data_IF_826242411856
#
_entry.id   IF_826242411856
#
_cell.length_a   1.000
_cell.length_b   1.000
_cell.length_c   1.000
_cell.angle_alpha   90.00
_cell.angle_beta   90.00
_cell.angle_gamma   90.00
#
_symmetry.space_group_name_H-M   'P 1'
#
loop_
_entity.id
_entity.type
_entity.pdbx_description
1 polymer ?
#
# COMPACT_ATOMS: atom_id res chain seq x y z
N UNK A 1 -43.84 -61.13 46.34
CA UNK A 1 -42.98 -61.99 46.94
C UNK A 1 -41.72 -61.12 47.13
N UNK A 2 -41.04 -61.04 48.15
CA UNK A 2 -39.49 -60.99 48.68
C UNK A 2 -39.03 -59.18 48.50
N UNK A 3 -39.41 -59.01 50.00
CA UNK A 3 -38.45 -58.56 50.87
C UNK A 3 -37.15 -57.79 50.20
N UNK A 4 -36.95 -57.01 50.39
CA UNK A 4 -34.83 -56.37 50.87
C UNK A 4 -35.12 -55.31 51.85
N UNK A 5 -34.34 -55.60 52.66
CA UNK A 5 -34.00 -54.61 53.85
C UNK A 5 -33.18 -53.25 53.62
N UNK A 6 -33.14 -51.99 54.16
CA UNK A 6 -32.80 -51.40 54.64
C UNK A 6 -31.60 -51.60 55.56
N UNK A 7 -30.64 -51.18 55.07
CA UNK A 7 -28.98 -50.59 56.39
C UNK A 7 -29.18 -49.49 56.22
N UNK A 8 -29.26 -49.13 57.49
CA UNK A 8 -28.94 -47.91 58.06
C UNK A 8 -27.23 -47.38 58.30
N UNK A 9 -26.74 -47.19 57.98
CA UNK A 9 -25.17 -46.87 58.05
C UNK A 9 -25.18 -45.77 59.15
N UNK A 10 -24.26 -45.30 60.00
CA UNK A 10 -24.04 -44.15 60.88
C UNK A 10 -22.77 -44.18 60.48
N UNK A 11 -22.41 -42.93 60.02
CA UNK A 11 -21.22 -42.40 59.91
C UNK A 11 -21.14 -40.97 61.13
N UNK A 12 -19.97 -40.83 61.43
CA UNK A 12 -19.35 -40.10 62.57
C UNK A 12 -18.75 -38.77 62.01
N UNK A 13 -19.71 -37.25 62.86
CA UNK A 13 -19.45 -36.51 62.74
C UNK A 13 -17.95 -36.17 62.81
N UNK A 14 -17.22 -35.94 62.31
CA UNK A 14 -15.76 -35.62 62.24
C UNK A 14 -15.39 -33.92 62.15
N UNK A 15 -15.50 -32.98 63.23
CA UNK A 15 -15.03 -31.92 63.25
C UNK A 15 -13.76 -31.63 62.85
N UNK A 16 -13.75 -31.27 61.79
CA UNK A 16 -12.06 -30.57 61.21
C UNK A 16 -12.22 -29.32 60.86
N UNK A 17 -11.02 -28.87 62.05
CA UNK A 17 -10.39 -27.42 61.94
C UNK A 17 -9.85 -26.96 60.78
N UNK A 18 -10.67 -26.09 59.88
CA UNK A 18 -9.79 -25.30 58.64
C UNK A 18 -8.85 -24.22 59.62
N UNK A 19 -7.87 -24.58 59.54
CA UNK A 19 -6.70 -23.89 59.03
C UNK A 19 -6.74 -22.82 57.71
N UNK A 20 -7.36 -21.46 57.87
CA UNK A 20 -6.66 -21.00 56.61
C UNK A 20 -5.41 -20.20 56.69
N UNK A 21 -4.96 -21.41 55.26
CA UNK A 21 -3.54 -20.51 55.22
C UNK A 21 -4.08 -19.44 53.69
N UNK A 22 -3.46 -18.57 54.26
CA UNK A 22 -4.12 -17.71 53.33
C UNK A 22 -2.26 -17.69 52.60
N UNK A 23 -2.43 -18.49 51.65
CA UNK A 23 -1.13 -17.98 50.77
C UNK A 23 -1.34 -17.00 50.11
N UNK A 24 -0.29 -16.27 50.46
CA UNK A 24 0.19 -14.76 49.74
C UNK A 24 1.06 -15.12 48.22
N UNK A 25 0.21 -15.64 47.25
CA UNK A 25 0.77 -15.95 46.04
C UNK A 25 1.59 -14.47 46.09
N UNK A 26 2.71 -14.29 46.04
CA UNK A 26 3.40 -13.48 45.33
C UNK A 26 3.47 -13.53 43.60
N UNK A 27 3.10 -12.86 43.09
CA UNK A 27 2.54 -12.47 42.05
C UNK A 27 4.17 -11.82 41.40
N UNK A 28 5.28 -13.01 41.12
CA UNK A 28 6.06 -12.17 40.63
C UNK A 28 6.28 -11.93 38.92
N UNK A 29 5.96 -10.24 39.24
CA UNK A 29 5.97 -9.51 37.91
C UNK A 29 7.33 -9.81 37.30
N UNK A 30 7.11 -10.87 36.64
CA UNK A 30 8.83 -11.01 35.25
C UNK A 30 8.70 -9.54 35.09
N UNK A 31 8.98 -8.77 35.00
CA UNK A 31 9.36 -7.71 34.23
C UNK A 31 10.18 -7.64 32.85
N UNK A 32 9.14 -7.47 32.29
CA UNK A 32 8.95 -7.65 30.58
C UNK A 32 10.19 -7.41 29.97
N UNK A 33 10.99 -7.97 29.57
CA UNK A 33 12.50 -7.14 28.99
C UNK A 33 11.68 -6.25 27.64
N UNK A 34 10.98 -6.64 27.21
CA UNK A 34 10.53 -5.19 26.64
C UNK A 34 9.55 -4.33 26.74
N UNK A 35 9.62 -3.29 25.92
CA UNK A 35 8.73 -2.22 26.45
C UNK A 35 7.77 -2.53 25.03
N UNK A 36 6.58 -2.05 24.85
CA UNK A 36 5.80 -2.29 24.15
C UNK A 36 4.82 -1.03 24.14
N UNK A 37 4.97 -0.44 22.94
CA UNK A 37 4.18 0.30 22.26
C UNK A 37 3.09 0.01 21.65
N UNK A 38 1.96 0.78 21.10
CA UNK A 38 0.81 0.46 20.46
C UNK A 38 0.80 0.42 19.04
N UNK A 39 0.32 -0.04 18.03
CA UNK A 39 0.58 0.08 16.15
C UNK A 39 -0.33 1.49 16.01
N UNK A 40 -0.68 2.24 17.02
CA UNK A 40 -0.75 3.43 16.84
C UNK A 40 -0.65 4.71 17.50
N UNK A 41 1.36 4.37 18.14
CA UNK A 41 1.90 5.09 18.53
C UNK A 41 1.87 6.67 18.03
N UNK A 42 1.91 7.41 18.45
CA UNK A 42 1.66 9.00 17.69
C UNK A 42 3.44 9.22 17.27
N UNK A 43 4.46 8.47 17.51
CA UNK A 43 6.29 8.15 16.79
C UNK A 43 5.92 7.30 15.58
N UNK A 44 4.59 6.39 15.34
CA UNK A 44 4.54 6.18 14.11
C UNK A 44 3.78 6.87 13.20
N UNK A 45 4.62 6.92 11.89
CA UNK A 45 3.73 7.53 11.09
C UNK A 45 3.56 6.77 9.83
N UNK A 46 2.16 6.98 9.30
CA UNK A 46 1.75 5.67 7.95
C UNK A 46 1.56 6.31 7.16
N UNK A 47 2.16 5.92 6.14
CA UNK A 47 1.81 6.75 4.84
C UNK A 47 1.48 5.95 3.44
N UNK A 48 -0.42 6.61 2.86
CA UNK A 48 -1.00 5.47 2.78
C UNK A 48 -2.36 5.73 3.13
N UNK A 49 -3.44 4.64 2.84
CA UNK A 49 -4.53 4.37 3.10
C UNK A 49 -4.69 3.54 4.18
N UNK A 50 -5.37 4.03 5.67
CA UNK A 50 -4.99 2.94 6.95
C UNK A 50 -6.26 3.55 7.25
N UNK A 51 -6.58 2.06 8.04
CA UNK A 51 -7.83 1.92 9.30
C UNK A 51 -7.23 1.71 10.27
N UNK A 52 -7.31 2.35 11.82
CA UNK A 52 -7.18 2.41 12.72
C UNK A 52 -8.39 1.34 13.94
N UNK A 53 -7.95 0.59 14.61
CA UNK A 53 -9.34 -0.42 15.40
C UNK A 53 -8.29 -0.93 16.51
N UNK A 54 -9.01 0.02 17.75
CA UNK A 54 -8.37 -1.13 19.31
C UNK A 54 -6.57 -0.98 19.30
N UNK A 55 -6.03 0.05 18.74
CA UNK A 55 -4.58 0.17 19.18
C UNK A 55 -3.72 -0.52 17.71
N UNK A 56 -4.19 -0.92 16.84
CA UNK A 56 -3.76 -1.64 15.58
C UNK A 56 -4.11 -0.87 14.78
N UNK A 57 -3.43 -0.81 13.06
CA UNK A 57 -3.59 -0.52 12.08
C UNK A 57 -3.24 -1.23 10.77
N UNK A 58 -4.39 -1.52 10.16
CA UNK A 58 -4.58 -2.01 9.20
C UNK A 58 -4.57 -1.67 7.90
N UNK A 59 -3.94 -2.26 6.44
CA UNK A 59 -3.79 -1.46 5.07
C UNK A 59 -3.72 -2.64 4.12
N UNK A 60 -4.37 -2.52 2.46
CA UNK A 60 -4.06 -3.59 1.83
C UNK A 60 -3.42 -3.06 1.01
N UNK A 61 -3.69 -1.48 0.60
CA UNK A 61 -3.26 -0.88 -0.88
C UNK A 61 -1.92 -0.77 -0.42
N UNK A 62 -1.36 -1.43 -2.04
CA UNK A 62 0.21 -1.11 -2.59
C UNK A 62 0.85 0.01 -1.86
N UNK A 63 2.39 -0.14 -1.59
CA UNK A 63 3.05 1.45 -1.54
C UNK A 63 2.46 1.84 -0.05
N UNK A 64 1.77 1.05 0.60
CA UNK A 64 1.31 1.74 2.02
C UNK A 64 2.61 1.50 2.52
N UNK A 65 3.73 2.60 3.35
CA UNK A 65 4.18 2.43 4.33
C UNK A 65 4.59 2.95 5.72
N UNK A 66 4.93 2.51 6.73
CA UNK A 66 5.25 3.35 8.19
C UNK A 66 7.05 3.65 8.26
N UNK A 67 6.86 4.82 8.76
CA UNK A 67 8.09 5.04 9.32
C UNK A 67 8.38 5.88 10.90
N UNK A 68 9.41 5.83 11.51
CA UNK A 68 9.48 6.38 12.90
C UNK A 68 11.11 5.78 13.16
N UNK A 69 11.37 6.77 13.98
CA UNK A 69 13.15 6.70 14.74
C UNK A 69 12.44 5.49 15.81
N UNK A 70 13.90 4.80 15.83
CA UNK A 70 14.24 3.95 17.01
C UNK A 70 15.16 4.15 17.86
N UNK A 71 15.38 4.40 18.99
CA UNK A 71 16.18 4.59 20.12
C UNK A 71 16.93 3.39 21.19
N UNK A 72 17.96 2.80 21.23
CA UNK A 72 17.91 1.52 22.24
C UNK A 72 18.57 0.71 21.30
N UNK A 73 18.54 0.54 19.90
CA UNK A 73 19.34 -0.81 18.87
C UNK A 73 18.80 -1.79 19.16
N UNK A 74 17.29 -1.85 19.67
CA UNK A 74 16.26 -2.78 19.49
C UNK A 74 15.32 -2.39 18.81
N UNK A 75 14.23 -2.98 17.69
CA UNK A 75 12.84 -2.68 17.43
C UNK A 75 12.54 -3.45 16.68
N UNK A 76 11.20 -4.53 17.11
CA UNK A 76 10.63 -5.53 16.41
C UNK A 76 9.47 -4.90 16.30
N UNK A 77 8.55 -5.76 15.66
CA UNK A 77 6.90 -5.53 14.70
C UNK A 77 6.06 -6.63 15.01
N UNK A 78 4.53 -6.57 15.94
CA UNK A 78 3.61 -7.86 15.99
C UNK A 78 2.88 -6.84 14.43
N UNK A 79 3.40 -8.20 13.41
CA UNK A 79 2.82 -7.96 12.16
C UNK A 79 1.55 -9.30 12.03
N UNK A 80 0.02 -9.02 11.12
CA UNK A 80 -0.39 -9.90 11.16
C UNK A 80 -0.69 -9.69 9.31
N UNK A 81 -0.94 -10.80 8.53
CA UNK A 81 -1.49 -10.83 7.36
C UNK A 81 -2.44 -11.69 7.07
N UNK A 82 -3.27 -11.66 5.82
CA UNK A 82 -4.58 -12.30 5.52
C UNK A 82 -4.15 -13.37 4.47
N UNK A 83 -3.34 -13.16 4.09
CA UNK A 83 -3.07 -14.05 2.65
C UNK A 83 -1.75 -13.93 2.49
N UNK A 84 -0.55 -13.60 2.15
CA UNK A 84 0.86 -13.25 2.01
C UNK A 84 1.35 -12.13 1.20
N UNK A 85 1.72 -10.87 1.96
CA UNK A 85 2.35 -9.84 1.77
C UNK A 85 3.65 -9.59 1.70
N UNK A 86 4.30 -9.14 1.12
CA UNK A 86 5.76 -8.95 0.71
C UNK A 86 6.41 -7.28 1.40
N UNK A 87 7.12 -7.25 2.00
CA UNK A 87 7.33 -5.97 2.82
C UNK A 87 9.26 -5.74 2.42
N UNK A 88 9.51 -4.57 2.26
CA UNK A 88 11.01 -4.48 2.21
C UNK A 88 10.95 -3.36 3.70
N UNK A 89 12.23 -3.92 4.01
CA UNK A 89 12.79 -3.03 5.73
C UNK A 89 13.54 -1.93 4.76
N UNK A 90 13.75 -0.76 5.54
CA UNK A 90 14.77 -0.12 5.37
C UNK A 90 15.47 0.55 6.48
N UNK A 91 16.94 0.51 6.84
CA UNK A 91 17.19 1.14 8.05
C UNK A 91 18.25 2.10 7.46
N UNK A 92 17.63 2.99 8.32
CA UNK A 92 19.11 4.80 7.25
C UNK A 92 18.79 4.60 6.54
N UNK A 93 17.78 4.37 5.19
CA UNK A 93 17.74 4.42 4.21
C UNK A 93 18.28 3.61 3.51
N UNK A 94 18.66 2.34 4.16
CA UNK A 94 19.48 0.94 3.30
C UNK A 94 18.40 0.27 2.94
N UNK A 95 17.86 -0.50 2.33
CA UNK A 95 17.77 -1.88 2.45
C UNK A 95 18.13 -3.04 2.90
N UNK A 96 17.49 -3.35 4.18
CA UNK A 96 18.48 -4.10 5.02
C UNK A 96 17.59 -5.77 4.88
N UNK A 97 16.34 -6.00 4.54
CA UNK A 97 15.52 -7.36 4.12
C UNK A 97 14.47 -6.83 3.41
N UNK A 98 14.07 -8.06 2.44
CA UNK A 98 12.91 -8.39 2.32
C UNK A 98 12.16 -9.48 2.99
N UNK A 99 10.91 -9.22 3.20
CA UNK A 99 10.48 -10.68 3.86
C UNK A 99 8.82 -11.17 3.26
N UNK A 100 8.35 -12.08 3.70
CA UNK A 100 6.46 -12.53 3.52
C UNK A 100 6.42 -12.41 4.91
N UNK A 101 5.19 -12.32 4.82
CA UNK A 101 3.89 -11.86 6.11
C UNK A 101 2.79 -12.57 5.75
N UNK A 102 2.29 -13.99 6.12
CA UNK A 102 1.25 -14.44 5.63
C UNK A 102 0.31 -15.10 7.12
N UNK A 103 0.86 -14.24 8.17
CA UNK A 103 0.14 -14.56 9.10
C UNK A 103 0.75 -14.08 10.45
N UNK A 104 0.05 -14.20 11.82
CA UNK A 104 0.62 -13.12 12.91
C UNK A 104 1.72 -13.56 13.26
N UNK A 105 2.91 -12.23 13.59
CA UNK A 105 4.49 -12.72 13.48
C UNK A 105 4.98 -11.86 14.26
N UNK A 106 5.92 -11.98 14.73
CA UNK A 106 6.87 -11.07 15.29
C UNK A 106 7.90 -10.76 14.50
N UNK A 107 8.07 -9.33 13.80
CA UNK A 107 9.51 -9.45 12.93
C UNK A 107 10.57 -8.50 13.34
N UNK A 108 11.81 -8.91 13.63
CA UNK A 108 12.59 -7.98 14.22
C UNK A 108 12.95 -7.19 12.96
N UNK A 109 13.16 -5.72 13.24
CA UNK A 109 13.27 -4.73 12.40
C UNK A 109 14.86 -3.87 12.69
N UNK A 110 15.39 -4.27 13.36
CA UNK A 110 16.53 -3.70 13.77
C UNK A 110 17.10 -4.13 15.52
N UNK A 111 18.20 -4.85 15.37
CA UNK A 111 19.44 -5.34 16.76
C UNK A 111 20.40 -5.13 16.40
N UNK A 112 20.88 -4.13 17.33
CA UNK A 112 22.02 -3.66 16.89
C UNK A 112 22.77 -3.92 18.27
N UNK A 113 23.34 -4.03 18.19
CA UNK A 113 24.98 -4.11 20.22
C UNK A 113 24.79 -2.47 20.15
N UNK A 114 24.82 -1.66 19.73
CA UNK A 114 24.82 -0.28 20.21
C UNK A 114 23.55 0.22 19.89
N UNK A 115 23.21 1.22 21.46
CA UNK A 115 22.06 1.68 21.18
C UNK A 115 22.14 3.34 20.58
N UNK A 116 22.44 3.09 19.73
CA UNK A 116 22.43 4.51 18.56
C UNK A 116 20.52 4.12 18.18
N UNK A 117 20.31 5.50 17.52
CA UNK A 117 19.19 6.09 16.92
C UNK A 117 19.41 5.34 15.21
N UNK A 118 18.09 4.57 14.61
CA UNK A 118 17.95 4.15 13.74
C UNK A 118 16.42 4.73 12.76
N UNK A 119 16.39 5.21 11.92
CA UNK A 119 15.66 5.29 11.09
C UNK A 119 14.85 4.22 10.63
N UNK A 120 13.76 4.19 10.59
CA UNK A 120 12.91 2.90 10.04
C UNK A 120 11.81 3.11 9.38
N UNK A 121 12.18 2.60 8.02
CA UNK A 121 10.71 2.10 7.12
C UNK A 121 10.74 0.83 6.77
N UNK A 122 9.13 0.66 6.97
CA UNK A 122 8.62 -1.05 6.53
C UNK A 122 7.67 0.14 5.50
N UNK A 123 7.86 -0.98 4.54
CA UNK A 123 7.48 -0.84 2.97
C UNK A 123 6.84 -2.22 2.55
N UNK A 124 4.97 -1.87 2.33
CA UNK A 124 4.32 -3.04 1.82
C UNK A 124 4.71 -2.96 0.31
N UNK A 125 4.80 -4.01 -0.14
CA UNK A 125 5.54 -4.15 -1.72
C UNK A 125 4.37 -4.25 -2.23
N UNK A 126 3.44 -4.97 -2.20
CA UNK A 126 2.23 -5.88 -3.06
C UNK A 126 0.68 -5.43 -3.16
N UNK A 127 -0.06 -5.41 -4.28
CA UNK A 127 -1.33 -5.22 -3.92
C UNK A 127 -2.31 -5.84 -2.90
N UNK A 128 -3.24 -5.25 -3.06
CA UNK A 128 -4.10 -5.80 -2.11
C UNK A 128 -4.81 -7.01 -2.25
N UNK A 129 -4.92 -7.68 -3.32
CA UNK A 129 -5.00 -9.07 -3.93
C UNK A 129 -3.85 -10.28 -2.94
N UNK A 130 -2.88 -9.54 -2.05
CA UNK A 130 -2.06 -10.56 -1.72
C UNK A 130 -2.05 -10.73 -0.41
N UNK A 131 -2.99 -9.66 0.37
CA UNK A 131 -3.52 -9.79 1.38
C UNK A 131 -3.81 -8.19 2.16
N UNK A 132 -4.63 -8.24 3.48
CA UNK A 132 -4.47 -7.28 4.16
C UNK A 132 -3.76 -7.40 5.64
N UNK A 133 -2.49 -6.34 5.88
CA UNK A 133 -1.70 -6.49 6.82
C UNK A 133 -2.26 -5.50 7.86
N UNK A 134 -1.96 -5.54 8.98
CA UNK A 134 -2.16 -5.52 10.51
C UNK A 134 -1.04 -5.46 11.34
N UNK A 135 -0.83 -4.12 11.43
CA UNK A 135 0.13 -3.81 12.37
C UNK A 135 -0.56 -3.56 13.98
N UNK A 136 -0.04 -4.63 14.65
CA UNK A 136 -0.51 -4.69 16.56
C UNK A 136 -0.21 -3.96 17.50
N UNK A 137 1.21 -3.80 17.31
CA UNK A 137 2.49 -3.24 18.13
C UNK A 137 3.74 -3.13 17.75
N UNK A 138 4.60 -2.50 18.54
CA UNK A 138 6.56 -2.22 18.01
C UNK A 138 6.86 -2.74 20.06
N UNK A 139 8.00 -3.31 19.59
CA UNK A 139 8.52 -3.89 20.64
C UNK A 139 10.07 -3.03 20.78
N UNK A 140 10.07 -2.51 22.22
CA UNK A 140 11.88 -2.16 22.15
C UNK A 140 12.16 -2.36 23.11
N UNK A 141 13.74 -2.62 23.43
CA UNK A 141 14.38 -2.81 24.83
C UNK A 141 13.74 -2.06 25.54
N UNK A 142 13.98 -2.36 26.66
CA UNK A 142 13.30 -2.13 28.50
C UNK A 142 13.46 -0.34 28.08
N UNK A 143 14.78 0.07 28.08
CA UNK A 143 15.37 1.70 27.83
C UNK A 143 15.24 2.11 26.43
N UNK A 144 14.44 1.43 25.12
CA UNK A 144 14.09 2.09 24.10
C UNK A 144 12.95 3.21 23.83
N UNK A 145 12.56 3.86 23.23
CA UNK A 145 12.03 4.75 22.32
C UNK A 145 11.70 4.90 21.21
N UNK A 146 10.27 4.85 21.19
CA UNK A 146 10.36 5.51 19.41
C UNK A 146 10.14 7.16 19.41
N UNK A 147 10.43 7.71 18.62
CA UNK A 147 10.64 9.36 18.03
C UNK A 147 10.04 9.13 17.07
N UNK A 148 9.42 10.26 16.40
CA UNK A 148 9.26 10.77 15.18
C UNK A 148 10.06 10.86 14.06
N UNK A 149 10.42 10.56 12.74
CA UNK A 149 11.24 10.96 12.00
C UNK A 149 11.69 11.96 11.86
N UNK A 150 12.87 12.77 11.46
CA UNK A 150 12.74 14.19 11.20
C UNK A 150 13.43 14.08 9.75
N UNK A 151 12.83 15.44 9.29
CA UNK A 151 13.27 15.84 7.29
C UNK A 151 12.20 15.10 7.11
N UNK A 152 10.72 14.71 7.48
CA UNK A 152 10.10 14.44 6.85
C UNK A 152 9.66 15.13 5.16
N UNK A 153 9.25 14.60 4.28
CA UNK A 153 8.12 15.16 3.12
C UNK A 153 7.02 16.06 3.57
N UNK A 154 7.33 17.40 2.69
CA UNK A 154 6.02 18.11 2.94
C UNK A 154 5.11 18.31 1.44
N UNK A 155 6.16 17.27 0.27
CA UNK A 155 5.10 17.70 -0.86
C UNK A 155 3.96 16.25 -1.04
N UNK A 156 3.47 16.20 -2.04
CA UNK A 156 2.12 15.03 -1.71
C UNK A 156 1.60 14.47 -2.85
N UNK A 157 1.67 13.66 -3.75
CA UNK A 157 1.13 13.00 -4.63
C UNK A 157 0.14 12.12 -4.84
N UNK A 158 -0.60 11.69 -5.02
CA UNK A 158 -1.64 10.60 -5.59
C UNK A 158 -1.67 10.15 -6.55
N UNK A 159 -1.24 9.03 -6.78
CA UNK A 159 -0.91 8.22 -8.13
C UNK A 159 -2.65 7.16 -7.89
N UNK A 160 -3.05 7.17 -9.15
CA UNK A 160 -4.58 6.45 -9.72
C UNK A 160 -4.24 5.71 -10.79
N UNK A 161 -3.80 4.16 -10.38
CA UNK A 161 -3.38 3.43 -11.41
C UNK A 161 -3.70 1.93 -11.40
N UNK A 162 -2.97 0.81 -12.02
CA UNK A 162 -3.20 -0.66 -12.33
C UNK A 162 -2.42 -1.08 -12.19
N UNK A 163 -1.95 -2.75 -12.59
CA UNK A 163 -0.82 -3.18 -12.66
C UNK A 163 0.71 -2.40 -12.78
N UNK A 164 1.02 -1.38 -13.81
CA UNK A 164 2.12 -0.61 -13.63
C UNK A 164 2.11 0.09 -12.39
N UNK A 165 1.78 0.40 -12.20
CA UNK A 165 1.47 1.47 -10.81
C UNK A 165 1.99 0.50 -9.87
N UNK A 166 1.28 -0.65 -9.46
CA UNK A 166 1.64 -1.63 -8.35
C UNK A 166 3.14 -2.32 -8.40
N UNK A 167 3.77 -2.29 -9.43
CA UNK A 167 4.75 -2.53 -9.95
C UNK A 167 5.17 -3.73 -10.15
N UNK A 168 4.07 -4.22 -11.16
CA UNK A 168 3.70 -5.77 -11.26
C UNK A 168 5.03 -6.26 -12.19
N UNK A 169 5.77 -7.18 -11.89
CA UNK A 169 6.97 -8.24 -12.02
C UNK A 169 7.82 -7.22 -12.22
N UNK A 170 8.08 -6.23 -11.44
CA UNK A 170 9.19 -5.53 -11.66
C UNK A 170 10.55 -5.79 -11.71
N UNK A 171 10.42 -7.17 -10.78
CA UNK A 171 11.95 -7.39 -10.17
C UNK A 171 12.61 -8.30 -11.29
N UNK A 172 11.60 -8.86 -12.39
CA UNK A 172 12.33 -9.63 -13.82
C UNK A 172 12.51 -9.23 -14.14
N UNK A 173 13.38 -9.40 -15.15
CA UNK A 173 13.85 -8.79 -16.71
C UNK A 173 13.13 -10.26 -18.09
N UNK A 174 12.75 -10.96 -17.59
CA UNK A 174 12.13 -11.69 -18.46
C UNK A 174 10.69 -11.14 -19.05
N UNK A 175 10.19 -10.77 -20.03
CA UNK A 175 8.68 -10.34 -20.53
C UNK A 175 7.87 -11.63 -20.45
N UNK A 176 8.07 -12.46 -20.85
CA UNK A 176 7.41 -13.83 -20.86
C UNK A 176 7.44 -14.58 -19.24
N UNK A 177 7.92 -14.13 -18.30
CA UNK A 177 7.98 -14.68 -17.37
C UNK A 177 6.30 -14.74 -16.56
N UNK A 178 5.63 -15.55 -15.35
CA UNK A 178 4.63 -15.55 -15.27
C UNK A 178 4.87 -14.76 -13.88
N UNK A 179 3.70 -14.01 -13.51
CA UNK A 179 3.54 -13.10 -12.46
C UNK A 179 4.04 -14.07 -11.60
N UNK A 180 4.57 -13.34 -10.10
CA UNK A 180 4.68 -14.17 -8.84
C UNK A 180 4.45 -13.18 -7.68
N UNK A 181 3.96 -13.15 -6.66
CA UNK A 181 3.38 -11.35 -5.95
C UNK A 181 5.21 -11.42 -5.33
N UNK A 182 6.54 -12.54 -5.25
CA UNK A 182 7.41 -12.01 -4.47
C UNK A 182 8.02 -11.37 -5.76
N UNK A 183 8.09 -11.03 -7.04
CA UNK A 183 8.53 -10.12 -8.15
C UNK A 183 7.72 -8.67 -8.40
N UNK A 184 6.70 -8.39 -7.09
CA UNK A 184 5.79 -7.45 -7.09
C UNK A 184 6.39 -6.40 -6.29
N UNK A 185 6.85 -5.54 -6.75
CA UNK A 185 7.38 -4.12 -6.09
C UNK A 185 7.06 -2.60 -6.50
N UNK A 186 5.90 -2.38 -5.79
CA UNK A 186 5.85 -0.78 -6.47
C UNK A 186 6.75 0.22 -5.93
N UNK A 187 7.69 -0.37 -4.55
CA UNK A 187 8.77 0.95 -4.82
C UNK A 187 9.46 0.80 -5.77
N UNK A 188 9.49 0.12 -6.55
CA UNK A 188 10.50 0.27 -7.93
C UNK A 188 9.16 0.81 -9.47
N UNK A 189 7.80 1.14 -9.13
CA UNK A 189 6.89 1.85 -9.98
C UNK A 189 7.16 3.31 -10.12
N UNK A 190 7.56 3.89 -11.27
CA UNK A 190 7.53 5.10 -11.89
C UNK A 190 6.91 6.10 -10.86
N UNK A 191 6.06 5.51 -10.15
CA UNK A 191 5.28 6.43 -9.34
C UNK A 191 6.24 6.67 -7.50
N UNK A 192 6.29 5.69 -7.54
CA UNK A 192 7.34 5.55 -6.01
C UNK A 192 8.70 6.22 -6.33
N UNK A 193 9.30 5.87 -7.44
CA UNK A 193 10.48 6.55 -8.13
C UNK A 193 10.25 8.35 -8.41
N UNK A 194 9.68 8.69 -8.82
CA UNK A 194 9.07 10.35 -8.96
C UNK A 194 8.85 10.84 -7.99
N UNK A 195 8.51 9.91 -6.88
CA UNK A 195 7.78 11.09 -5.37
C UNK A 195 9.43 10.90 -4.48
N UNK A 196 10.47 9.84 -4.81
CA UNK A 196 11.62 9.89 -4.35
C UNK A 196 12.60 11.04 -5.12
N UNK A 197 12.62 11.25 -6.35
CA UNK A 197 13.01 12.55 -6.82
C UNK A 197 12.41 13.55 -6.69
N UNK A 198 11.36 13.52 -5.99
CA UNK A 198 10.53 15.02 -5.60
C UNK A 198 10.94 15.31 -4.21
N UNK A 199 11.11 14.16 -3.00
CA UNK A 199 10.78 13.80 -1.79
C UNK A 199 10.07 14.40 -1.63
N UNK A 200 8.55 13.29 -2.05
CA UNK A 200 7.22 13.23 -1.86
C UNK A 200 6.89 12.14 -0.97
N UNK A 201 5.89 12.51 0.05
CA UNK A 201 5.06 11.30 0.30
C UNK A 201 3.86 11.53 -1.02
N UNK A 202 3.56 9.68 -0.59
CA UNK A 202 2.57 9.56 -1.70
C UNK A 202 1.50 8.35 -1.31
N UNK A 203 0.44 8.69 -2.13
CA UNK A 203 -0.67 7.32 -2.04
C UNK A 203 -0.85 6.88 -3.16
N UNK A 204 -0.77 5.15 -3.45
CA UNK A 204 -0.51 4.29 -4.48
C UNK A 204 -1.80 3.44 -4.58
N UNK A 205 -3.67 4.58 -5.21
CA UNK A 205 -4.70 4.02 -5.28
C UNK A 205 -4.77 3.23 -6.73
N UNK A 206 -4.00 1.53 -6.85
CA UNK A 206 -3.72 1.41 -7.33
C UNK A 206 -3.84 -0.12 -7.31
N UNK A 207 -4.84 -1.26 -8.61
CA UNK A 207 -5.18 -2.54 -8.43
C UNK A 207 -4.68 -3.10 -10.03
N UNK A 208 -3.99 -4.38 -10.06
CA UNK A 208 -3.80 -4.76 -11.17
C UNK A 208 -4.89 -4.94 -11.73
N UNK A 209 -5.50 -4.63 -13.44
CA UNK A 209 -6.48 -5.47 -14.22
C UNK A 209 -7.32 -4.47 -14.25
N UNK A 210 -7.19 -3.18 -13.30
CA UNK A 210 -8.80 -2.35 -13.14
C UNK A 210 -8.41 -1.00 -14.25
N UNK A 211 -9.90 -0.84 -14.64
CA UNK A 211 -9.96 0.46 -15.82
C UNK A 211 -10.76 1.31 -15.00
N UNK A 212 -10.89 2.15 -15.98
CA UNK A 212 -11.64 3.53 -15.95
C UNK A 212 -13.12 2.96 -15.82
N UNK A 213 -13.28 1.97 -16.68
CA UNK A 213 -14.83 2.14 -17.26
C UNK A 213 -14.64 0.29 -17.62
N UNK A 214 -13.78 -0.57 -17.97
CA UNK A 214 -13.49 -1.70 -18.04
C UNK A 214 -12.26 -2.40 -17.62
N UNK A 215 -12.42 -3.56 -16.69
CA UNK A 215 -11.35 -4.39 -16.41
C UNK A 215 -11.13 -5.08 -17.29
N UNK A 216 -9.54 -5.55 -16.96
CA UNK A 216 -8.74 -6.34 -17.86
C UNK A 216 -9.73 -7.98 -17.62
N UNK A 217 -9.88 -8.96 -18.99
CA UNK A 217 -10.85 -9.68 -18.87
C UNK A 217 -11.98 -9.63 -18.86
N UNK A 218 -12.86 -8.93 -18.63
CA UNK A 218 -14.41 -8.44 -19.09
C UNK A 218 -14.86 -8.84 -20.05
N UNK A 219 -16.03 -9.31 -20.31
CA UNK A 219 -16.65 -10.33 -21.64
C UNK A 219 -17.43 -8.97 -22.39
N UNK A 220 -17.51 -7.75 -21.38
CA UNK A 220 -18.23 -6.76 -21.84
C UNK A 220 -17.43 -5.25 -22.06
N UNK A 221 -17.85 -4.98 -22.98
CA UNK A 221 -17.56 -3.31 -23.27
C UNK A 221 -17.20 -2.61 -22.09
N UNK A 222 -18.23 -2.34 -21.14
CA UNK A 222 -17.82 -2.08 -19.74
C UNK A 222 -18.28 -3.07 -18.28
N UNK A 223 -17.65 -2.56 -17.21
CA UNK A 223 -17.25 -3.61 -16.21
C UNK A 223 -18.80 -3.26 -15.36
N UNK A 224 -18.67 -4.07 -14.34
CA UNK A 224 -19.89 -3.26 -12.86
C UNK A 224 -19.39 -2.19 -12.42
N UNK A 225 -19.70 -1.15 -12.39
CA UNK A 225 -19.15 -0.07 -11.77
C UNK A 225 -18.49 -0.25 -10.30
N UNK A 226 -19.09 -1.29 -9.92
CA UNK A 226 -18.40 -1.06 -8.11
C UNK A 226 -17.13 -1.86 -8.30
N UNK A 227 -16.48 -2.37 -9.28
CA UNK A 227 -15.02 -2.71 -9.40
C UNK A 227 -13.92 -2.35 -10.47
N UNK A 228 -14.62 -1.04 -11.05
CA UNK A 228 -13.39 -0.07 -11.67
C UNK A 228 -12.94 0.79 -10.57
N UNK A 229 -12.02 1.63 -11.02
CA UNK A 229 -11.16 2.58 -10.33
C UNK A 229 -12.00 3.65 -9.84
N UNK A 230 -13.33 3.84 -10.71
CA UNK A 230 -14.18 4.75 -10.08
C UNK A 230 -14.72 4.51 -8.81
N UNK A 231 -14.79 3.53 -8.26
CA UNK A 231 -15.05 3.06 -6.76
C UNK A 231 -14.06 2.82 -6.19
N UNK A 232 -13.29 2.23 -6.60
CA UNK A 232 -11.86 2.01 -5.29
C UNK A 232 -11.66 3.30 -5.16
N UNK A 233 -11.24 4.28 -5.76
CA UNK A 233 -10.44 5.41 -5.37
C UNK A 233 -11.44 6.26 -4.35
N UNK A 234 -12.39 5.94 -3.71
CA UNK A 234 -13.59 5.91 -2.62
C UNK A 234 -13.16 5.32 -1.39
N UNK A 235 -12.07 3.90 -1.35
CA UNK A 235 -12.22 2.82 -0.30
C UNK A 235 -11.01 3.56 0.40
N UNK A 236 -11.03 3.06 1.71
CA UNK A 236 -9.67 2.55 2.34
C UNK A 236 -8.98 1.82 2.24
N UNK A 237 -9.73 0.48 1.89
CA UNK A 237 -9.09 -1.12 1.37
C UNK A 237 -9.50 -1.17 0.23
N UNK A 238 -8.43 -1.75 -0.34
CA UNK A 238 -8.45 -1.88 -2.31
C UNK A 238 -9.29 -3.17 -2.43
N UNK A 239 -9.31 -4.15 -1.51
CA UNK A 239 -10.25 -5.55 -1.36
C UNK A 239 -11.51 -5.57 -0.72
N UNK A 240 -11.37 -4.53 0.32
CA UNK A 240 -12.93 -4.45 1.19
C UNK A 240 -13.06 -3.09 0.93
N UNK A 241 -14.60 -3.03 -0.14
CA UNK A 241 -15.55 -1.76 -0.51
C UNK A 241 -15.95 -1.33 0.54
N UNK A 242 -16.26 -2.05 2.04
CA UNK A 242 -17.49 -1.80 3.16
C UNK A 242 -16.76 -0.50 3.80
N UNK A 243 -15.79 0.00 3.70
CA UNK A 243 -14.49 1.49 4.36
C UNK A 243 -14.48 2.45 3.61
N UNK A 244 -15.15 3.84 3.64
CA UNK A 244 -15.04 5.24 2.45
C UNK A 244 -13.70 5.57 3.34
N UNK A 245 -12.72 5.78 2.47
CA UNK A 245 -11.72 6.48 2.44
C UNK A 245 -12.10 8.54 3.18
N UNK A 246 -11.92 8.17 4.58
CA UNK A 246 -11.48 9.68 5.11
C UNK A 246 -10.48 10.76 4.04
N UNK A 247 -10.85 11.49 3.03
CA UNK A 247 -10.07 12.51 2.13
C UNK A 247 -9.54 13.38 2.95
N UNK A 248 -10.59 14.05 4.13
CA UNK A 248 -9.54 15.02 5.02
C UNK A 248 -8.34 14.98 5.49
N UNK A 249 -8.06 13.16 6.16
CA UNK A 249 -7.06 13.11 6.76
C UNK A 249 -5.42 13.28 5.95
N UNK A 250 -5.72 13.30 4.60
CA UNK A 250 -4.63 13.54 3.59
C UNK A 250 -5.05 13.99 2.13
N UNK A 251 -4.49 15.11 1.83
CA UNK A 251 -4.57 16.00 0.62
C UNK A 251 -3.70 16.04 -0.37
N UNK A 252 -3.50 15.81 -1.57
CA UNK A 252 -2.08 15.56 -2.93
C UNK A 252 -2.13 16.92 -3.03
N UNK A 253 -1.06 17.20 -3.47
CA UNK A 253 -0.39 18.43 -4.11
C UNK A 253 -1.01 18.32 -5.30
N UNK A 254 -1.09 17.47 -6.03
CA UNK A 254 -1.44 16.74 -7.56
C UNK A 254 -1.65 15.21 -7.61
N UNK A 255 -2.82 15.21 -8.72
CA UNK A 255 -3.06 13.29 -8.51
C UNK A 255 -2.73 13.28 -10.04
N UNK A 256 -1.71 11.98 -10.10
CA UNK A 256 -1.79 11.39 -11.37
C UNK A 256 -2.51 10.34 -11.84
N UNK A 257 -3.48 10.25 -12.77
CA UNK A 257 -4.07 9.13 -13.55
C UNK A 257 -3.27 8.03 -14.47
N UNK A 258 -2.94 6.93 -14.26
CA UNK A 258 -2.84 6.64 -15.92
C UNK A 258 -3.39 4.97 -15.40
N UNK A 259 -4.86 4.92 -16.34
CA UNK A 259 -5.25 3.98 -16.61
C UNK A 259 -5.97 4.13 -17.91
N UNK A 260 -6.03 3.51 -18.79
CA UNK A 260 -6.97 2.95 -19.95
C UNK A 260 -6.08 1.50 -20.49
N UNK A 261 -5.06 1.25 -19.99
CA UNK A 261 -4.29 -0.06 -20.37
C UNK A 261 -5.70 -1.75 -20.62
N UNK A 262 -6.10 -1.33 -19.61
CA UNK A 262 -7.32 -2.47 -19.08
C UNK A 262 -8.47 -2.57 -20.15
N UNK A 263 -8.84 -1.15 -19.62
CA UNK A 263 -10.01 -0.86 -20.79
C UNK A 263 -10.13 -1.31 -22.13
N UNK A 264 -9.09 -1.00 -23.00
CA UNK A 264 -8.71 -1.06 -24.46
C UNK A 264 -7.55 -2.74 -24.43
N UNK A 265 -7.40 -3.38 -23.50
CA UNK A 265 -7.07 -4.88 -23.79
C UNK A 265 -7.42 -5.59 -24.88
N UNK A 266 -8.62 -5.89 -24.98
CA UNK A 266 -9.53 -6.76 -25.98
C UNK A 266 -10.13 -5.44 -27.35
N UNK A 267 -9.39 -5.50 -28.22
CA UNK A 267 -10.29 -4.25 -29.42
C UNK A 267 -11.62 -4.93 -30.33
N UNK A 268 -12.15 -5.73 -29.93
CA UNK A 268 -13.34 -6.85 -30.31
C UNK A 268 -14.09 -6.53 -29.35
N UNK A 269 -13.67 -6.04 -28.01
CA UNK A 269 -14.89 -5.51 -26.54
C UNK A 269 -14.35 -4.49 -26.07
N UNK A 270 -14.05 -3.78 -26.13
CA UNK A 270 -13.28 -2.50 -25.73
C UNK A 270 -14.81 -1.32 -25.82
N UNK A 271 -14.55 -0.45 -24.53
CA UNK A 271 -15.63 0.39 -24.86
C UNK A 271 -15.12 1.45 -25.79
N UNK A 272 -16.42 2.20 -26.11
CA UNK A 272 -16.28 3.21 -27.80
C UNK A 272 -16.05 4.45 -26.88
N UNK A 273 -15.06 5.21 -27.80
CA UNK A 273 -14.61 6.45 -27.07
C UNK A 273 -14.80 7.53 -26.37
N UNK A 274 -16.60 7.64 -26.21
CA UNK A 274 -17.70 8.27 -25.53
C UNK A 274 -17.46 7.89 -24.19
N UNK A 275 -18.05 6.83 -24.45
CA UNK A 275 -18.05 5.80 -22.80
C UNK A 275 -16.51 5.98 -22.48
N UNK A 276 -15.39 5.64 -22.40
CA UNK A 276 -13.95 5.75 -21.96
C UNK A 276 -13.66 7.38 -21.01
N UNK A 277 -14.23 8.26 -22.61
CA UNK A 277 -13.83 9.72 -22.46
C UNK A 277 -14.93 10.02 -21.17
N UNK A 278 -16.02 9.55 -21.07
CA UNK A 278 -16.65 9.70 -20.19
C UNK A 278 -16.84 9.35 -18.78
N UNK A 279 -16.28 8.60 -18.21
CA UNK A 279 -16.11 7.55 -17.26
C UNK A 279 -14.81 8.18 -16.77
N UNK A 280 -13.60 8.66 -17.57
CA UNK A 280 -12.22 9.44 -17.27
C UNK A 280 -13.10 10.26 -16.58
N UNK A 281 -13.72 11.31 -17.03
CA UNK A 281 -14.19 12.43 -17.01
C UNK A 281 -14.98 12.51 -15.64
N UNK A 282 -16.00 11.51 -16.22
CA UNK A 282 -16.50 11.59 -14.00
C UNK A 282 -15.46 11.16 -12.74
N UNK A 283 -14.24 10.29 -12.97
CA UNK A 283 -13.44 9.94 -12.27
C UNK A 283 -12.51 11.59 -12.29
N UNK A 284 -12.10 12.24 -12.89
CA UNK A 284 -11.69 13.95 -12.93
C UNK A 284 -12.18 14.36 -11.90
N UNK A 285 -14.15 14.28 -11.76
CA UNK A 285 -15.15 15.09 -11.25
C UNK A 285 -15.06 14.42 -10.15
N UNK A 286 -14.59 12.83 -9.56
CA UNK A 286 -14.05 12.38 -8.21
C UNK A 286 -13.44 13.11 -7.42
N UNK A 287 -12.55 13.14 -8.46
CA UNK A 287 -11.30 13.61 -7.56
C UNK A 287 -11.50 15.78 -7.01
N UNK A 288 -12.13 15.78 -7.92
CA UNK A 288 -12.51 17.58 -8.11
C UNK A 288 -13.10 17.86 -6.81
N UNK A 289 -14.33 16.82 -6.59
CA UNK A 289 -15.06 16.80 -5.61
C UNK A 289 -14.34 16.67 -3.99
N UNK A 290 -13.56 15.89 -4.47
CA UNK A 290 -12.68 15.47 -2.82
C UNK A 290 -11.39 16.23 -2.64
N UNK A 291 -10.66 16.86 -3.29
CA UNK A 291 -9.00 17.88 -3.51
C UNK A 291 -9.75 19.14 -3.73
N UNK A 292 -10.72 19.31 -4.74
CA UNK A 292 -10.94 20.82 -5.01
C UNK A 292 -10.07 21.03 -6.10
N UNK A 293 -10.21 22.18 -6.93
CA UNK A 293 -8.73 22.61 -7.88
C UNK A 293 -7.28 22.24 -7.42
N UNK A 294 -6.92 21.17 -7.45
CA UNK A 294 -5.39 20.93 -7.45
C UNK A 294 -5.08 20.37 -9.16
N UNK A 295 -3.67 20.14 -9.57
CA UNK A 295 -3.75 19.89 -10.50
C UNK A 295 -3.97 18.50 -11.05
N UNK A 296 -4.24 17.92 -12.31
CA UNK A 296 -4.73 16.29 -12.27
C UNK A 296 -3.83 16.00 -13.78
N UNK A 297 -2.88 14.94 -13.52
CA UNK A 297 -2.21 14.79 -14.95
C UNK A 297 -2.60 13.52 -15.28
N UNK A 298 -3.05 13.23 -16.71
CA UNK A 298 -3.79 12.37 -17.23
C UNK A 298 -2.80 11.34 -17.89
N UNK A 299 -2.36 10.61 -17.34
CA UNK A 299 -0.85 9.68 -18.04
C UNK A 299 -1.44 8.45 -18.89
N UNK A 300 -0.47 8.40 -20.49
CA UNK A 300 -1.35 7.35 -21.01
C UNK A 300 -0.29 6.17 -20.34
N UNK A 301 -0.34 4.74 -21.45
CA UNK A 301 0.58 3.65 -21.07
C UNK A 301 1.37 3.37 -22.20
N UNK A 302 2.70 3.00 -21.61
CA UNK A 302 3.81 2.45 -22.62
C UNK A 302 3.36 1.17 -22.87
N UNK A 303 2.38 0.42 -22.54
CA UNK A 303 1.82 -0.66 -23.24
C UNK A 303 0.76 -0.93 -24.20
N UNK A 304 -0.13 0.44 -24.17
CA UNK A 304 -0.79 0.71 -25.13
C UNK A 304 -0.45 1.78 -25.87
N UNK A 305 -1.27 1.26 -27.69
CA UNK A 305 -0.62 2.24 -28.60
C UNK A 305 -1.76 3.46 -28.78
N UNK A 306 -1.79 4.31 -30.29
CA UNK A 306 -2.36 5.51 -30.15
C UNK A 306 -3.78 5.80 -29.61
N UNK A 307 -4.58 4.64 -29.77
CA UNK A 307 -5.70 4.87 -29.61
C UNK A 307 -6.35 5.34 -28.07
N UNK A 308 -5.43 4.54 -26.98
CA UNK A 308 -5.25 5.34 -26.01
C UNK A 308 -4.87 6.56 -25.67
N UNK A 309 -4.08 7.11 -26.51
CA UNK A 309 -3.06 8.20 -26.69
C UNK A 309 -4.25 9.41 -26.79
N UNK A 310 -4.40 9.07 -28.19
CA UNK A 310 -5.75 9.90 -28.39
C UNK A 310 -7.40 10.13 -27.73
N UNK A 311 -7.74 9.09 -27.06
CA UNK A 311 -8.47 9.11 -26.32
C UNK A 311 -8.17 9.28 -24.74
N UNK A 312 -6.94 9.69 -24.31
CA UNK A 312 -6.71 10.58 -22.88
C UNK A 312 -6.09 11.72 -23.33
N UNK A 313 -6.26 12.43 -24.70
CA UNK A 313 -5.82 13.78 -25.05
C UNK A 313 -7.37 14.25 -25.61
N UNK A 314 -7.93 13.39 -25.88
CA UNK A 314 -9.70 13.65 -25.55
C UNK A 314 -10.19 14.09 -24.60
N UNK A 315 -10.02 13.67 -23.38
CA UNK A 315 -10.24 13.72 -22.17
C UNK A 315 -10.24 15.20 -21.24
N UNK A 316 -8.16 15.30 -21.59
CA UNK A 316 -7.95 16.64 -21.06
C UNK A 316 -8.96 17.92 -21.85
N UNK A 317 -8.72 17.55 -23.11
CA UNK A 317 -9.24 18.61 -24.05
C UNK A 317 -11.07 18.88 -23.46
N UNK A 318 -11.75 17.67 -23.55
CA UNK A 318 -13.31 17.70 -23.23
C UNK A 318 -13.26 17.90 -21.43
N UNK A 319 -12.66 18.31 -20.78
CA UNK A 319 -12.48 18.43 -18.93
C UNK A 319 -12.77 20.39 -19.20
N UNK A 320 -12.30 20.55 -20.23
CA UNK A 320 -12.31 21.93 -20.17
C UNK A 320 -11.76 22.68 -18.88
N UNK A 321 -11.13 22.35 -18.53
CA UNK A 321 -9.79 22.50 -17.02
C UNK A 321 -8.43 22.47 -17.06
N UNK A 322 -8.48 24.19 -17.00
CA UNK A 322 -6.46 24.25 -17.14
C UNK A 322 -5.56 23.76 -16.53
N UNK A 323 -6.55 23.11 -15.40
CA UNK A 323 -5.71 22.39 -14.29
C UNK A 323 -5.65 20.65 -14.78
N UNK A 324 -5.78 20.63 -15.70
CA UNK A 324 -6.20 19.13 -16.12
C UNK A 324 -4.76 18.88 -17.06
N UNK A 325 -3.56 18.29 -17.31
CA UNK A 325 -2.93 18.27 -17.64
C UNK A 325 -2.92 16.90 -18.46
N UNK A 326 -1.97 16.64 -19.65
CA UNK A 326 -1.59 15.51 -20.73
C UNK A 326 -0.15 15.20 -20.54
N UNK A 327 0.21 13.74 -20.37
CA UNK A 327 1.16 13.43 -20.24
C UNK A 327 1.04 11.97 -21.49
N UNK A 328 2.20 12.09 -22.25
CA UNK A 328 2.17 11.07 -23.18
C UNK A 328 2.84 9.91 -23.16
N UNK A 329 2.77 8.85 -23.33
CA UNK A 329 3.75 7.52 -23.43
C UNK A 329 3.07 6.85 -24.15
N UNK A 330 4.34 6.25 -24.82
CA UNK A 330 3.70 5.62 -26.16
C UNK A 330 4.46 4.04 -25.94
N UNK A 331 4.02 2.96 -26.69
CA UNK A 331 5.14 2.04 -26.66
C UNK A 331 6.93 2.26 -26.99
N UNK A 332 6.95 2.75 -28.22
CA UNK A 332 8.21 3.01 -28.52
C UNK A 332 9.57 3.75 -27.43
N UNK A 333 8.74 3.84 -26.29
CA UNK A 333 9.46 4.68 -25.06
C UNK A 333 10.19 3.75 -24.39
N UNK A 334 9.65 2.22 -24.75
CA UNK A 334 10.40 0.83 -24.12
C UNK A 334 11.13 0.17 -24.91
N UNK A 335 12.06 -0.42 -24.44
CA UNK A 335 12.94 -1.34 -25.81
C UNK A 335 12.36 -2.72 -25.02
N UNK A 336 12.06 -3.79 -26.11
CA UNK A 336 11.44 -4.86 -25.85
C UNK A 336 12.48 -6.17 -25.18
N UNK A 337 13.72 -5.98 -25.50
CA UNK A 337 14.51 -6.54 -24.99
C UNK A 337 14.92 -6.80 -23.65
N UNK A 338 14.83 -5.23 -22.95
CA UNK A 338 15.93 -4.66 -21.70
C UNK A 338 14.20 -4.54 -20.84
N UNK A 339 13.52 -3.71 -21.27
CA UNK A 339 12.95 -2.74 -20.58
C UNK A 339 11.50 -3.41 -20.05
N UNK A 340 11.12 -4.86 -20.06
CA UNK A 340 9.95 -6.00 -19.57
C UNK A 340 10.56 -6.90 -18.75
N UNK A 341 9.26 -7.05 -17.94
CA UNK A 341 9.58 -8.30 -16.96
C UNK A 341 8.11 -9.41 -16.85
N UNK A 342 7.92 -9.96 -16.01
CA UNK A 342 6.82 -10.52 -15.75
C UNK A 342 5.45 -10.14 -16.93
N UNK A 343 4.92 -11.16 -17.82
CA UNK A 343 3.55 -10.87 -18.45
C UNK A 343 3.70 -9.56 -19.51
N UNK A 344 5.25 -9.06 -19.78
CA UNK A 344 5.03 -8.02 -20.71
C UNK A 344 4.90 -6.22 -19.94
N UNK A 345 4.94 -6.73 -18.66
CA UNK A 345 5.18 -5.24 -17.43
C UNK A 345 6.01 -4.57 -18.01
N UNK A 346 6.34 -3.49 -17.71
CA UNK A 346 7.69 -2.61 -17.45
C UNK A 346 8.28 -3.32 -16.25
N UNK A 347 9.39 -3.49 -16.44
CA UNK A 347 10.53 -3.75 -15.36
C UNK A 347 10.96 -2.55 -14.55
N UNK A 348 11.69 -2.54 -14.08
CA UNK A 348 12.27 -1.53 -13.09
C UNK A 348 13.34 -0.68 -14.05
N UNK A 349 13.59 -1.08 -15.24
CA UNK A 349 14.46 -0.09 -16.15
C UNK A 349 13.57 0.68 -16.88
N UNK A 350 12.08 -0.14 -17.40
CA UNK A 350 10.84 0.51 -18.12
C UNK A 350 10.42 1.67 -17.20
N UNK A 351 10.16 1.59 -15.80
CA UNK A 351 9.66 1.90 -14.71
C UNK A 351 10.64 3.65 -14.45
N UNK A 352 12.08 3.33 -14.59
CA UNK A 352 12.94 4.37 -14.58
C UNK A 352 12.54 5.27 -15.90
N UNK A 353 12.64 4.89 -17.32
CA UNK A 353 12.11 5.41 -18.18
C UNK A 353 10.77 6.05 -18.10
N UNK A 354 9.94 5.53 -17.66
CA UNK A 354 8.28 6.66 -17.35
C UNK A 354 8.68 7.11 -16.47
N UNK A 355 9.20 7.28 -15.42
CA UNK A 355 9.43 8.40 -14.39
C UNK A 355 9.96 8.96 -14.64
N UNK A 356 10.97 9.26 -15.78
CA UNK A 356 11.88 10.41 -16.58
C UNK A 356 11.43 11.11 -17.74
N UNK A 357 10.26 10.87 -18.33
CA UNK A 357 9.35 11.50 -18.66
C UNK A 357 8.15 12.77 -18.11
N UNK A 358 7.57 11.64 -16.59
CA UNK A 358 6.76 12.25 -15.64
C UNK A 358 7.35 13.43 -14.70
N UNK A 359 8.73 13.63 -14.32
CA UNK A 359 9.44 14.50 -13.64
C UNK A 359 9.39 15.59 -14.25
N UNK A 360 9.89 16.03 -15.17
CA UNK A 360 9.74 17.51 -16.33
C UNK A 360 8.71 17.96 -16.13
N UNK A 361 7.22 17.29 -16.26
CA UNK A 361 6.04 17.95 -16.97
C UNK A 361 5.45 18.01 -14.64
N UNK A 362 5.62 17.21 -13.82
CA UNK A 362 5.61 17.49 -12.72
C UNK A 362 6.60 19.03 -12.30
N UNK A 363 7.58 18.55 -12.80
CA UNK A 363 8.22 20.09 -12.30
C UNK A 363 7.97 21.24 -12.99
N UNK A 364 7.56 21.34 -13.68
CA UNK A 364 6.65 22.42 -14.76
C UNK A 364 5.30 22.80 -14.06
N UNK A 365 4.29 21.83 -13.82
CA UNK A 365 3.03 22.39 -13.54
C UNK A 365 2.85 22.90 -11.90
N UNK A 366 4.20 22.01 -11.34
CA UNK A 366 4.52 22.46 -9.72
C UNK A 366 5.12 22.87 -9.13
N UNK A 367 6.21 23.83 -10.18
CA UNK A 367 7.34 24.44 -9.96
C UNK A 367 8.47 23.82 -8.55
N UNK A 368 8.25 22.66 -8.69
CA UNK A 368 9.11 21.97 -7.82
C UNK A 368 10.50 21.90 -8.79
N UNK A 369 11.72 22.39 -8.28
CA UNK A 369 12.77 21.88 -8.39
C UNK A 369 13.47 20.92 -8.95
N UNK A 370 13.87 20.88 -10.43
CA UNK A 370 14.87 19.41 -10.73
C UNK A 370 15.77 19.65 -10.01
N UNK A 371 16.41 18.51 -10.10
CA UNK A 371 17.81 18.06 -9.33
C UNK A 371 18.46 16.96 -9.93
N UNK A 372 19.48 17.11 -9.78
CA UNK A 372 21.07 16.24 -10.16
C UNK A 372 20.55 14.59 -9.67
N UNK A 373 19.78 14.13 -9.05
CA UNK A 373 19.30 13.19 -8.48
C UNK A 373 19.37 11.86 -9.91
N UNK A 374 19.98 10.78 -9.39
CA UNK A 374 19.19 9.63 -10.39
C UNK A 374 17.99 9.41 -10.47
N UNK A 375 17.64 8.94 -11.39
CA UNK A 375 15.88 8.32 -11.60
C UNK A 375 16.03 7.06 -11.14
N UNK A 376 16.02 6.74 -10.01
CA UNK A 376 15.62 5.43 -9.07
C UNK A 376 14.79 4.70 -8.03
#
# INVERSE_FOLDING_TARGET
MKNLMTKRVLIPLLCGVLLNVTGVFAQNKATSRYKVFSGTDPNVEYIGRTAQNNGSVSFDWTGVHLRTQVVGGYLAVKIGDTRGDYFDLFVDSKLAKTFKVSRDTVVVLVSNATPAAHQVMLYKRTEGEQGTATIYQFMTNKNGALKKCTGTPIRKIEFIGNSITCGFGTEVTDGKAPFLPSTENSNHSYASIVSRYFNADYHLTAHSGRGVVRNYGDKNPMSHPATTMQRLFFQTFDINPTVEWDFSKWKPDVVVIKLGTNDLSNPAICPTEDQFVKGYLDLIASVRKVYGNIPVICMTSCMSGETLYQYVQRVVKDSNDKNVHFVGLMPSLLNVATDFGACMHPNYEGQKKMASILIPHLSTILGWPMTNKVVE
#
